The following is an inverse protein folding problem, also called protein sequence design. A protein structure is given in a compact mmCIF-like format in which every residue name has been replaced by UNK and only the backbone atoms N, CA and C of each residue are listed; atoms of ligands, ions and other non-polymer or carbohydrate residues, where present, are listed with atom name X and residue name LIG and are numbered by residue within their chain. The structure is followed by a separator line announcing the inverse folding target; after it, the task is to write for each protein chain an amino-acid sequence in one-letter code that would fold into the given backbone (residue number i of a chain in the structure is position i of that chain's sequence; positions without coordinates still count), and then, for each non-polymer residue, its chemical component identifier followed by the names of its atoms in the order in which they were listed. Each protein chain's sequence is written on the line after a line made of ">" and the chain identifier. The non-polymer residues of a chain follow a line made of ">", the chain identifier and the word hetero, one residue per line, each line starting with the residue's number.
data_IF_760698581769
#
_entry.id   IF_760698581769
#
_cell.length_a   1.000
_cell.length_b   1.000
_cell.length_c   1.000
_cell.angle_alpha   90.00
_cell.angle_beta   90.00
_cell.angle_gamma   90.00
#
_symmetry.space_group_name_H-M   'P 1'
#
loop_
_entity.id
_entity.type
_entity.pdbx_description
1 polymer ?
#
# COMPACT_ATOMS: atom_id res chain seq x y z
N UNK A 1 -3.71 3.63 -17.52
CA UNK A 1 -3.82 2.85 -16.34
C UNK A 1 -3.22 1.37 -15.91
N UNK A 2 -2.73 0.53 -17.20
CA UNK A 2 -1.64 -0.43 -17.02
C UNK A 2 -0.46 0.33 -16.24
N UNK A 3 0.63 0.78 -16.93
CA UNK A 3 1.91 1.31 -16.30
C UNK A 3 2.06 1.57 -14.79
N UNK A 4 0.56 2.33 -14.07
CA UNK A 4 0.88 2.75 -12.88
C UNK A 4 0.15 1.28 -11.66
N UNK A 5 -0.24 0.56 -12.11
CA UNK A 5 -0.95 -0.65 -11.56
C UNK A 5 0.73 -1.47 -11.95
N UNK A 6 1.27 -1.69 -12.77
CA UNK A 6 2.61 -2.15 -13.02
C UNK A 6 3.99 -1.67 -12.12
N UNK A 7 4.19 -0.30 -11.88
CA UNK A 7 4.67 0.57 -11.23
C UNK A 7 4.71 -0.04 -9.65
N UNK A 8 2.88 0.44 -9.61
CA UNK A 8 3.04 0.05 -8.21
C UNK A 8 2.82 -1.39 -7.23
N UNK A 9 2.86 -2.31 -8.47
CA UNK A 9 3.04 -4.03 -7.93
C UNK A 9 4.86 -3.82 -7.90
N UNK A 10 5.49 -3.21 -8.90
CA UNK A 10 7.19 -3.33 -8.40
C UNK A 10 7.40 -2.54 -6.89
N UNK A 11 6.63 -1.57 -6.58
CA UNK A 11 7.12 -1.08 -5.48
C UNK A 11 6.62 -1.99 -4.22
N UNK A 12 5.20 -2.69 -4.27
CA UNK A 12 4.73 -3.92 -3.80
C UNK A 12 6.04 -4.90 -3.51
N UNK A 13 6.71 -5.58 -4.52
CA UNK A 13 7.61 -6.58 -4.73
C UNK A 13 8.89 -6.11 -4.13
N UNK A 14 9.19 -4.53 -4.34
CA UNK A 14 10.48 -4.25 -3.31
C UNK A 14 10.15 -4.41 -2.30
N UNK A 15 9.59 -4.38 -1.69
CA UNK A 15 9.49 -4.19 0.06
C UNK A 15 9.60 -5.52 0.64
N UNK A 16 10.81 -6.08 2.07
CA UNK A 16 10.67 -7.03 2.92
C UNK A 16 9.45 -7.49 3.01
N UNK A 17 9.01 -9.01 4.01
CA UNK A 17 7.92 -9.66 4.22
C UNK A 17 7.65 -8.21 5.39
N UNK A 18 8.26 -7.72 6.32
CA UNK A 18 8.21 -6.88 7.53
C UNK A 18 7.95 -5.54 6.91
N UNK A 19 8.16 -5.03 6.15
CA UNK A 19 7.62 -3.66 5.21
C UNK A 19 5.92 -4.06 4.49
N UNK A 20 5.83 -5.07 4.06
CA UNK A 20 4.93 -5.57 3.69
C UNK A 20 3.50 -5.79 4.49
N UNK A 21 4.26 -6.54 5.66
CA UNK A 21 3.30 -6.58 6.99
C UNK A 21 2.50 -5.52 7.49
N UNK A 22 3.70 -4.67 7.55
CA UNK A 22 3.75 -2.88 7.96
C UNK A 22 1.96 -2.23 6.78
N UNK A 23 3.21 -2.43 6.12
CA UNK A 23 1.57 -1.97 4.72
C UNK A 23 0.15 -2.75 4.55
N UNK A 24 0.22 -3.80 4.64
CA UNK A 24 -0.90 -4.09 4.81
C UNK A 24 -1.85 -3.72 6.24
N UNK A 25 -1.48 -3.48 7.33
CA UNK A 25 -2.01 -3.12 8.64
C UNK A 25 -2.19 -1.76 8.33
N UNK A 26 -1.67 -0.75 7.76
CA UNK A 26 -2.08 0.19 7.80
C UNK A 26 -2.89 0.62 6.43
N UNK A 27 -2.99 -0.31 5.23
CA UNK A 27 -4.21 -0.32 4.45
C UNK A 27 -5.44 -0.89 5.23
N UNK A 28 -5.42 -2.24 5.97
CA UNK A 28 -6.88 -2.28 6.80
C UNK A 28 -7.25 -1.06 7.71
N UNK A 29 -6.22 -0.51 7.94
CA UNK A 29 -6.58 0.88 9.17
C UNK A 29 -7.08 2.43 7.81
N UNK A 30 -6.40 1.83 6.64
CA UNK A 30 -7.66 3.09 5.58
C UNK A 30 -9.23 2.69 5.58
N UNK A 31 -9.04 0.71 5.11
CA UNK A 31 -10.46 0.72 4.97
C UNK A 31 -11.48 0.95 5.51
N UNK A 32 -10.74 0.75 7.07
CA UNK A 32 -11.99 0.89 8.48
C UNK A 32 -12.15 2.40 8.82
N UNK A 33 -11.22 3.28 8.44
CA UNK A 33 -11.69 4.71 8.40
C UNK A 33 -12.12 5.44 7.32
N UNK A 34 -12.44 4.75 6.11
CA UNK A 34 -12.88 5.12 4.72
C UNK A 34 -14.09 4.80 5.11
N UNK A 35 -14.60 3.88 5.74
CA UNK A 35 -16.27 2.76 6.33
C UNK A 35 -16.20 2.00 4.90
N UNK A 36 -15.04 1.32 4.45
CA UNK A 36 -15.26 0.47 3.36
C UNK A 36 -15.17 -0.64 3.73
N UNK A 37 -15.83 -1.91 3.50
CA UNK A 37 -15.91 -3.28 3.64
C UNK A 37 -14.74 -3.66 3.11
N UNK A 38 -13.85 -4.46 4.56
CA UNK A 38 -12.33 -5.21 4.45
C UNK A 38 -12.68 -6.52 3.71
N UNK A 39 -11.87 -6.64 2.54
CA UNK A 39 -12.46 -8.16 1.99
C UNK A 39 -11.55 -8.80 2.59
N UNK A 40 -11.77 -10.24 2.69
CA UNK A 40 -11.02 -11.17 3.22
C UNK A 40 -9.65 -11.82 3.16
N UNK A 41 -9.31 -11.44 1.25
CA UNK A 41 -8.23 -11.52 0.54
C UNK A 41 -7.54 -10.77 1.38
N UNK A 42 -7.65 -9.37 1.92
CA UNK A 42 -6.74 -8.44 2.16
C UNK A 42 -6.02 -8.87 3.97
N UNK A 43 -6.86 -9.58 4.70
CA UNK A 43 -6.58 -10.00 6.34
C UNK A 43 -5.43 -11.23 6.04
N UNK A 44 -6.16 -12.31 5.00
CA UNK A 44 -5.28 -13.55 4.75
C UNK A 44 -4.75 -14.16 3.85
N UNK A 45 -4.33 -13.16 2.63
CA UNK A 45 -3.74 -13.06 1.55
C UNK A 45 -2.52 -12.40 1.42
N UNK A 46 -1.39 -12.72 1.52
CA UNK A 46 0.03 -11.90 1.28
C UNK A 46 0.36 -12.26 -0.19
N UNK A 47 -0.56 -12.13 -1.58
CA UNK A 47 -0.16 -12.41 -2.50
C UNK A 47 -0.53 -10.49 -2.77
N UNK A 48 0.57 -9.76 -3.50
CA UNK A 48 0.58 -8.63 -3.36
C UNK A 48 0.12 -8.26 -4.83
N UNK A 49 0.12 -9.20 -5.99
CA UNK A 49 -1.16 -8.88 -6.73
C UNK A 49 -2.66 -8.39 -6.75
N UNK A 50 -2.93 -9.95 -6.29
CA UNK A 50 -4.12 -9.71 -5.36
C UNK A 50 -4.56 -8.76 -4.71
N UNK A 51 -3.81 -8.37 -3.26
CA UNK A 51 -4.00 -7.18 -2.68
C UNK A 51 -3.73 -5.84 -3.54
N UNK A 52 -2.91 -5.75 -4.43
CA UNK A 52 -3.20 -4.78 -5.88
C UNK A 52 -4.33 -4.65 -6.58
N UNK A 53 -4.78 -5.45 -6.90
CA UNK A 53 -6.44 -5.80 -7.56
C UNK A 53 -7.40 -5.13 -6.69
N UNK A 54 -7.10 -5.50 -5.43
CA UNK A 54 -8.05 -5.14 -3.91
C UNK A 54 -8.17 -3.59 -3.91
N UNK A 55 -6.91 -3.08 -3.88
CA UNK A 55 -6.58 -1.59 -4.29
C UNK A 55 -7.41 -1.18 -4.83
N UNK A 56 -6.95 -1.42 -6.13
CA UNK A 56 -7.29 -0.94 -7.51
C UNK A 56 -8.79 -1.11 -7.44
N UNK A 57 -9.88 -1.97 -7.40
CA UNK A 57 -10.95 -2.40 -7.21
C UNK A 57 -12.00 -1.45 -6.24
N UNK A 58 -11.28 -0.84 -4.75
CA UNK A 58 -11.91 -0.35 -3.84
C UNK A 58 -11.60 1.06 -3.59
N UNK A 59 -10.35 1.46 -4.82
CA UNK A 59 -10.47 2.66 -4.90
C UNK A 59 -10.02 3.38 -6.18
N UNK A 60 -10.47 2.06 -6.89
CA UNK A 60 -10.24 2.66 -8.39
C UNK A 60 -11.59 3.26 -8.88
N UNK A 61 -12.09 4.06 -8.60
CA UNK A 61 -12.94 5.23 -9.52
C UNK A 61 -13.44 6.24 -8.09
N UNK A 62 -12.24 7.19 -8.05
CA UNK A 62 -12.84 8.40 -8.04
C UNK A 62 -12.19 9.80 -8.53
N UNK A 63 -10.97 9.43 -8.66
CA UNK A 63 -10.25 10.44 -9.62
C UNK A 63 -8.58 9.68 -9.27
N UNK A 64 -7.74 10.17 -10.41
CA UNK A 64 -6.07 9.75 -10.63
C UNK A 64 -5.46 10.69 -9.37
N UNK A 65 -6.17 11.98 -8.87
CA UNK A 65 -5.61 12.52 -7.76
C UNK A 65 -5.34 11.40 -6.65
N UNK A 66 -6.60 10.71 -6.15
CA UNK A 66 -6.43 9.83 -4.85
C UNK A 66 -5.49 8.85 -4.93
N UNK A 67 -4.69 8.21 -6.36
CA UNK A 67 -4.29 7.15 -6.82
C UNK A 67 -3.06 7.70 -6.46
N UNK A 68 -2.77 8.57 -6.85
CA UNK A 68 -1.81 9.21 -6.83
C UNK A 68 -1.18 10.15 -5.03
N UNK A 69 -2.51 10.27 -4.57
CA UNK A 69 -2.17 10.53 -3.09
C UNK A 69 -1.61 8.86 -2.03
N UNK A 70 -2.85 7.60 -2.74
CA UNK A 70 -2.08 6.79 -2.28
C UNK A 70 -0.94 6.37 -2.41
N UNK A 71 -0.03 6.88 -3.58
CA UNK A 71 1.51 6.31 -3.99
C UNK A 71 2.44 7.42 -3.02
N UNK A 72 1.81 8.58 -2.99
CA UNK A 72 2.58 9.72 -1.92
C UNK A 72 2.24 8.91 -0.37
N UNK A 73 1.41 8.68 -0.46
CA UNK A 73 1.63 7.95 1.04
C UNK A 73 2.47 6.97 1.48
N UNK A 74 2.66 5.92 0.05
CA UNK A 74 3.11 4.86 0.25
C UNK A 74 4.76 5.00 0.12
N UNK A 75 5.15 6.09 -0.51
CA UNK A 75 6.75 6.57 -0.95
C UNK A 75 6.93 6.93 0.13
N UNK A 76 5.68 7.86 1.38
CA UNK A 76 6.24 8.89 2.44
C UNK A 76 6.60 7.95 3.08
N UNK A 77 5.91 6.68 3.47
CA UNK A 77 5.71 5.64 4.98
C UNK A 77 7.21 5.11 4.30
N UNK A 78 7.04 4.61 3.25
CA UNK A 78 8.58 3.72 2.66
C UNK A 78 10.07 4.71 3.05
N UNK A 79 9.67 5.97 2.49
CA UNK A 79 10.54 6.82 3.07
C UNK A 79 11.00 6.80 4.55
N UNK A 80 10.04 6.95 5.81
CA UNK A 80 9.75 6.68 6.74
C UNK A 80 10.31 5.83 7.63
N UNK A 81 10.40 4.46 6.84
CA UNK A 81 10.77 3.25 7.13
C UNK A 81 12.16 3.24 6.77
N UNK A 82 13.02 3.89 6.38
CA UNK A 82 14.11 3.95 5.60
C UNK A 82 14.52 4.88 6.39
N UNK A 83 14.27 6.03 7.26
CA UNK A 83 14.08 7.09 7.70
C UNK A 83 14.97 6.55 9.76
N UNK A 84 14.15 5.63 9.39
CA UNK A 84 13.83 4.59 11.33
C UNK A 84 15.53 4.11 10.80
N UNK A 85 16.82 3.80 10.13
CA UNK A 85 18.04 3.96 10.32
C UNK A 85 18.85 4.72 10.42
N UNK A 86 18.65 6.37 10.18
CA UNK A 86 19.39 6.95 9.87
C UNK A 86 19.56 7.75 11.14
N UNK A 87 18.60 8.07 12.22
CA UNK A 87 18.39 8.59 13.35
C UNK A 87 18.66 7.62 14.97
N UNK A 88 19.24 6.38 14.81
CA UNK A 88 19.77 5.91 15.70
C UNK A 88 21.38 5.55 15.60
N UNK A 89 22.42 6.49 15.02
CA UNK A 89 23.25 5.90 15.19
C UNK A 89 24.22 7.72 15.09
N UNK A 90 24.93 8.54 16.34
CA UNK A 90 24.94 9.89 16.14
C UNK A 90 24.32 11.08 16.53
#
# INVERSE_FOLDING_TARGET
>A
MAAVKELLLEILHSLNDGEFRKFKKFLLSAFQKDSKNIPLLLRYSNDRTAILDVMVQTYGRQSVDETREILKKLIHLLNLISLGYVVVTL
#
